data_IF_272026666653
#
_entry.id   IF_272026666653
#
_cell.length_a   1.000
_cell.length_b   1.000
_cell.length_c   1.000
_cell.angle_alpha   90.00
_cell.angle_beta   90.00
_cell.angle_gamma   90.00
#
_symmetry.space_group_name_H-M   'P 1'
#
loop_
_entity.id
_entity.type
_entity.pdbx_description
1 polymer ?
#
# COMPACT_ATOMS: atom_id res chain seq x y z
N UNK A 1 17.10 -8.62 -36.31
CA UNK A 1 15.37 -9.15 -36.82
C UNK A 1 15.01 -8.76 -35.50
N UNK A 2 14.18 -7.71 -35.07
CA UNK A 2 13.51 -7.13 -34.19
C UNK A 2 12.80 -7.98 -33.56
N UNK A 3 12.51 -8.95 -32.60
CA UNK A 3 10.88 -8.74 -31.86
C UNK A 3 10.30 -7.98 -31.06
N UNK A 4 9.77 -7.23 -31.79
CA UNK A 4 8.85 -6.38 -30.82
C UNK A 4 7.99 -7.37 -29.80
N UNK A 5 7.91 -7.16 -28.57
CA UNK A 5 7.33 -7.72 -27.97
C UNK A 5 6.01 -6.70 -27.99
N UNK A 6 4.68 -6.99 -28.71
CA UNK A 6 3.73 -5.96 -28.47
C UNK A 6 2.80 -6.31 -27.01
N UNK A 7 3.49 -5.04 -26.64
CA UNK A 7 2.72 -5.03 -25.21
C UNK A 7 1.00 -4.86 -25.72
N UNK A 8 0.42 -5.63 -25.16
CA UNK A 8 -1.38 -5.67 -25.34
C UNK A 8 -1.69 -5.05 -24.60
N UNK A 9 -2.25 -3.70 -24.91
CA UNK A 9 -2.21 -2.55 -24.22
C UNK A 9 -3.81 -2.53 -24.98
N UNK A 10 -4.63 -2.80 -23.56
CA UNK A 10 -6.22 -2.04 -23.14
C UNK A 10 -5.86 -0.77 -22.34
N UNK A 11 -5.15 -0.11 -23.17
CA UNK A 11 -5.32 1.33 -22.63
C UNK A 11 -6.63 1.57 -23.29
N UNK A 12 -7.60 1.79 -22.15
CA UNK A 12 -8.49 2.45 -22.78
C UNK A 12 -8.43 4.07 -22.43
N UNK A 13 -8.95 4.48 -23.54
CA UNK A 13 -8.81 5.80 -23.78
C UNK A 13 -8.17 6.83 -22.64
N UNK A 14 -7.39 7.73 -22.55
CA UNK A 14 -7.35 8.58 -21.15
C UNK A 14 -8.45 9.33 -21.14
N UNK A 15 -9.03 9.73 -20.09
CA UNK A 15 -10.10 10.58 -20.13
C UNK A 15 -9.30 11.93 -20.10
N UNK A 16 -10.19 12.91 -20.48
CA UNK A 16 -9.88 14.23 -20.85
C UNK A 16 -9.16 14.92 -19.75
N UNK A 17 -9.85 14.53 -18.81
CA UNK A 17 -9.18 15.37 -17.23
C UNK A 17 -7.64 14.76 -17.29
N UNK A 18 -7.30 13.89 -17.70
CA UNK A 18 -6.04 13.58 -17.73
C UNK A 18 -4.80 13.99 -18.84
N UNK A 19 -5.78 13.88 -20.03
CA UNK A 19 -4.90 14.26 -21.23
C UNK A 19 -5.00 16.02 -21.20
N UNK A 20 -5.75 16.66 -20.50
CA UNK A 20 -5.51 18.05 -20.09
C UNK A 20 -4.06 18.12 -19.48
N UNK A 21 -3.85 17.39 -18.28
CA UNK A 21 -2.59 17.68 -17.98
C UNK A 21 -1.45 17.70 -18.97
N UNK A 22 -1.29 17.10 -19.78
CA UNK A 22 -0.21 16.85 -20.71
C UNK A 22 0.01 18.09 -21.37
N UNK A 23 -1.12 19.10 -21.80
CA UNK A 23 -0.71 20.70 -22.10
C UNK A 23 -0.38 21.44 -21.09
N UNK A 24 -0.43 20.95 -20.41
CA UNK A 24 0.01 21.90 -18.87
C UNK A 24 1.16 22.09 -18.23
N UNK A 25 2.47 22.77 -19.37
CA UNK A 25 3.38 22.43 -18.31
C UNK A 25 4.11 23.09 -16.76
N UNK A 26 3.07 24.07 -16.43
CA UNK A 26 3.04 24.24 -14.87
C UNK A 26 2.85 23.66 -13.84
N UNK A 27 2.50 22.24 -14.45
CA UNK A 27 1.60 20.89 -13.67
C UNK A 27 2.72 19.47 -13.61
N UNK A 28 3.56 20.16 -14.23
CA UNK A 28 5.08 18.98 -15.19
C UNK A 28 6.18 19.23 -13.93
N UNK A 29 6.58 17.85 -13.29
CA UNK A 29 7.60 17.85 -12.43
C UNK A 29 8.71 16.67 -13.02
N UNK A 30 9.92 16.68 -12.33
CA UNK A 30 10.83 15.86 -13.02
C UNK A 30 11.26 15.12 -11.94
N UNK A 31 11.08 14.00 -11.85
CA UNK A 31 12.24 12.89 -10.59
C UNK A 31 13.42 12.74 -11.14
N UNK A 32 14.29 11.93 -9.98
CA UNK A 32 15.72 11.32 -10.25
C UNK A 32 15.59 10.05 -10.25
N UNK A 33 16.24 9.18 -11.47
CA UNK A 33 16.37 7.54 -10.90
C UNK A 33 16.46 7.47 -9.58
N UNK A 34 15.79 6.22 -9.30
CA UNK A 34 15.41 5.80 -7.83
C UNK A 34 14.98 6.35 -6.90
N UNK A 35 14.12 7.45 -7.41
CA UNK A 35 13.26 8.54 -6.51
C UNK A 35 11.42 8.26 -6.27
N UNK A 36 11.36 7.55 -5.18
CA UNK A 36 9.97 7.19 -4.60
C UNK A 36 8.88 7.89 -5.42
N UNK A 37 7.82 7.89 -5.35
CA UNK A 37 7.08 8.36 -6.43
C UNK A 37 5.55 8.14 -5.36
N UNK A 38 5.34 6.96 -5.37
CA UNK A 38 4.76 6.36 -3.71
C UNK A 38 4.52 5.40 -3.10
N UNK A 39 3.93 5.20 -2.30
CA UNK A 39 4.27 4.24 -0.69
C UNK A 39 3.13 3.67 -0.37
N UNK A 40 3.05 2.28 -0.01
CA UNK A 40 2.30 1.69 -0.05
C UNK A 40 1.55 1.63 1.79
N UNK A 41 2.41 2.62 2.40
CA UNK A 41 1.70 3.01 3.76
C UNK A 41 1.40 4.20 4.03
N UNK A 42 1.24 5.07 3.12
CA UNK A 42 0.33 6.85 3.16
C UNK A 42 -0.32 6.58 1.95
N UNK A 43 -1.50 7.16 1.85
CA UNK A 43 -2.35 7.56 0.56
C UNK A 43 -1.59 8.58 0.42
N UNK A 44 -0.83 8.65 -0.92
CA UNK A 44 -0.67 9.79 -1.71
C UNK A 44 -1.39 10.63 -1.94
N UNK A 45 -0.90 12.17 -2.02
CA UNK A 45 -1.17 13.57 -1.97
C UNK A 45 -1.63 13.87 -3.19
N UNK A 46 -0.99 13.27 -4.00
CA UNK A 46 -1.09 13.76 -5.55
C UNK A 46 -1.21 12.42 -6.50
N UNK A 47 -1.87 12.48 -7.94
CA UNK A 47 -1.56 11.53 -9.04
C UNK A 47 -0.65 12.25 -10.01
N UNK A 48 0.01 11.24 -10.67
CA UNK A 48 1.09 11.33 -11.56
C UNK A 48 0.56 10.65 -12.65
N UNK A 49 0.33 11.64 -13.53
CA UNK A 49 0.82 10.87 -15.44
C UNK A 49 2.11 10.87 -15.95
N UNK A 50 2.65 9.98 -16.49
CA UNK A 50 3.82 9.94 -16.98
C UNK A 50 3.89 10.27 -18.49
N UNK A 51 4.68 11.29 -18.48
CA UNK A 51 5.07 11.91 -19.53
C UNK A 51 6.10 11.31 -20.46
N UNK A 52 7.38 10.87 -19.78
CA UNK A 52 8.85 10.69 -20.29
C UNK A 52 9.29 9.92 -19.27
N UNK A 53 9.91 8.67 -19.51
CA UNK A 53 10.31 8.41 -18.97
C UNK A 53 9.75 6.93 -18.44
N UNK A 54 10.64 6.49 -17.31
CA UNK A 54 10.09 4.75 -17.15
C UNK A 54 10.01 5.02 -15.16
N UNK A 55 9.24 4.29 -14.71
CA UNK A 55 8.72 3.94 -13.48
C UNK A 55 8.58 2.27 -13.54
N UNK A 56 9.17 2.39 -11.73
CA UNK A 56 8.59 0.47 -11.50
C UNK A 56 7.72 0.66 -10.62
N UNK A 57 6.53 -0.29 -10.60
CA UNK A 57 5.57 -1.02 -9.84
C UNK A 57 6.24 -1.77 -8.86
N UNK A 58 6.66 -1.62 -7.29
CA UNK A 58 7.13 -2.61 -6.55
C UNK A 58 6.31 -3.75 -5.56
N UNK A 59 6.53 -4.68 -5.91
CA UNK A 59 5.72 -5.00 -4.33
C UNK A 59 6.90 -5.93 -3.28
N UNK A 60 6.82 -6.53 -2.46
CA UNK A 60 7.62 -7.23 -1.61
C UNK A 60 7.83 -8.88 -1.40
N UNK A 61 9.01 -9.19 -1.94
CA UNK A 61 9.16 -10.33 -1.71
C UNK A 61 9.95 -10.95 -0.99
N UNK A 62 9.55 -11.70 0.09
CA UNK A 62 10.47 -12.04 2.00
C UNK A 62 11.01 -10.81 2.20
N UNK A 63 10.79 -9.82 2.13
CA UNK A 63 10.83 -8.32 2.28
C UNK A 63 12.17 -8.00 1.75
N UNK A 64 12.21 -8.42 0.21
CA UNK A 64 13.21 -7.58 -1.11
C UNK A 64 12.02 -6.88 -1.50
N UNK A 65 12.16 -5.47 -2.50
CA UNK A 65 11.45 -5.14 -3.19
C UNK A 65 11.84 -5.83 -4.49
N UNK A 66 10.65 -6.04 -4.94
CA UNK A 66 10.31 -6.85 -6.30
C UNK A 66 9.80 -5.96 -7.42
N UNK A 67 10.04 -5.72 -8.84
CA UNK A 67 9.26 -5.17 -9.79
C UNK A 67 8.29 -6.70 -10.09
N UNK A 68 6.78 -6.00 -9.69
CA UNK A 68 5.12 -6.40 -10.10
C UNK A 68 4.99 -5.67 -11.82
N UNK A 69 5.85 -4.20 -12.12
CA UNK A 69 5.37 -3.99 -13.12
C UNK A 69 6.56 -2.46 -13.38
N UNK A 70 6.45 -2.69 -14.78
CA UNK A 70 7.18 -1.63 -15.34
C UNK A 70 6.19 -0.38 -16.06
N UNK A 71 6.01 0.72 -15.26
CA UNK A 71 5.40 1.92 -16.17
C UNK A 71 6.53 3.16 -16.75
N UNK A 72 5.65 3.47 -18.02
CA UNK A 72 6.19 4.16 -18.98
C UNK A 72 4.98 5.59 -18.98
N UNK A 73 5.32 5.91 -20.19
CA UNK A 73 4.55 7.11 -20.75
C UNK A 73 2.84 6.87 -20.86
N UNK A 74 1.75 7.47 -20.12
CA UNK A 74 0.51 7.76 -20.47
C UNK A 74 -0.01 6.40 -18.86
N UNK A 75 0.70 5.97 -18.49
CA UNK A 75 0.56 5.24 -16.99
C UNK A 75 0.72 6.41 -16.13
N UNK A 76 -0.41 5.82 -14.98
CA UNK A 76 -0.74 6.94 -14.11
C UNK A 76 -0.33 5.70 -12.84
N UNK A 77 0.04 6.85 -11.79
CA UNK A 77 0.55 6.54 -10.19
C UNK A 77 -0.49 6.85 -9.39
N UNK A 78 -0.41 6.61 -8.22
CA UNK A 78 -1.36 7.09 -7.33
C UNK A 78 -2.84 7.11 -7.10
N UNK A 79 -3.20 6.82 -8.30
CA UNK A 79 -5.11 6.71 -8.44
C UNK A 79 -5.52 5.39 -7.76
N UNK A 80 -5.43 4.30 -8.16
CA UNK A 80 -5.43 3.02 -7.00
C UNK A 80 -5.54 3.26 -5.82
N UNK A 81 -4.76 3.82 -5.03
CA UNK A 81 -4.39 3.87 -3.98
C UNK A 81 -5.69 5.06 -3.51
N UNK A 82 -5.78 6.02 -3.77
CA UNK A 82 -6.81 6.92 -3.87
C UNK A 82 -8.12 6.43 -4.17
N UNK A 83 -8.10 5.70 -5.79
CA UNK A 83 -9.77 5.28 -5.24
C UNK A 83 -10.14 4.26 -4.44
N UNK A 84 -9.21 3.59 -4.04
CA UNK A 84 -9.68 2.56 -2.90
C UNK A 84 -9.37 2.52 -1.85
N UNK A 85 -9.68 4.03 -1.25
CA UNK A 85 -8.85 4.74 -0.08
C UNK A 85 -8.03 4.01 0.79
N UNK A 86 -7.13 3.35 0.16
CA UNK A 86 -5.83 2.56 0.63
C UNK A 86 -4.54 2.73 0.06
N UNK A 87 -3.44 2.70 0.63
CA UNK A 87 -2.43 3.00 0.13
C UNK A 87 -2.15 1.57 -0.45
N UNK A 88 -1.41 1.21 -2.06
CA UNK A 88 -1.34 0.24 -2.25
C UNK A 88 -0.46 0.19 -3.42
N UNK A 89 0.26 1.16 -3.43
CA UNK A 89 1.21 1.63 -4.95
C UNK A 89 2.64 1.82 -4.47
N UNK A 90 3.90 1.22 -4.23
CA UNK A 90 4.88 1.04 -3.93
C UNK A 90 5.74 1.82 -5.56
N UNK A 91 5.41 3.26 -5.66
CA UNK A 91 6.74 3.12 -7.21
C UNK A 91 7.70 4.08 -7.07
N UNK A 92 8.70 3.73 -7.88
CA UNK A 92 10.35 4.29 -7.91
C UNK A 92 10.30 4.64 -9.72
N UNK A 93 10.90 5.73 -9.45
CA UNK A 93 11.17 6.51 -10.92
C UNK A 93 12.65 5.27 -11.06
N UNK A 94 12.37 4.55 -12.43
CA UNK A 94 13.61 3.99 -13.02
C UNK A 94 14.68 4.59 -13.61
N UNK A 95 13.92 5.79 -14.35
CA UNK A 95 15.31 6.30 -15.16
C UNK A 95 14.75 8.15 -15.15
N UNK A 96 15.30 8.93 -15.47
CA UNK A 96 15.15 10.59 -15.31
C UNK A 96 13.28 10.43 -15.81
N UNK A 97 12.83 10.91 -14.80
CA UNK A 97 10.98 10.69 -15.45
C UNK A 97 10.43 12.11 -15.50
N UNK A 98 9.85 12.38 -16.24
CA UNK A 98 8.93 13.73 -16.22
C UNK A 98 6.99 13.52 -16.09
N UNK A 99 6.39 13.97 -15.35
CA UNK A 99 4.86 13.42 -15.06
C UNK A 99 4.06 14.59 -15.07
N UNK A 100 2.90 14.70 -15.07
CA UNK A 100 2.72 16.20 -14.93
C UNK A 100 1.43 15.54 -13.76
N UNK A 101 0.97 16.05 -13.02
CA UNK A 101 0.68 16.31 -11.39
C UNK A 101 -0.83 16.34 -11.46
N UNK A 102 -1.58 15.71 -10.63
CA UNK A 102 -2.85 16.25 -10.17
C UNK A 102 -3.14 16.01 -8.81
N UNK A 103 -3.11 16.84 -8.11
CA UNK A 103 -3.49 17.22 -6.19
C UNK A 103 -4.72 16.29 -6.26
N UNK A 104 -4.74 15.54 -5.36
CA UNK A 104 -5.55 14.93 -5.02
C UNK A 104 -7.06 15.83 -4.59
N UNK A 105 -7.15 16.86 -3.92
CA UNK A 105 -7.99 18.17 -3.86
C UNK A 105 -8.66 18.45 -5.35
N UNK A 106 -8.05 18.83 -6.07
CA UNK A 106 -8.45 18.70 -7.77
C UNK A 106 -8.80 17.27 -8.36
N UNK A 107 -8.46 16.07 -7.55
CA UNK A 107 -8.97 14.93 -8.07
C UNK A 107 -10.45 14.62 -7.33
N UNK A 108 -10.35 15.03 -6.60
CA UNK A 108 -11.66 14.42 -5.69
C UNK A 108 -12.68 15.84 -6.19
N UNK A 109 -12.21 16.91 -6.73
CA UNK A 109 -13.33 18.14 -7.63
C UNK A 109 -13.48 17.04 -8.29
N UNK A 110 -12.52 17.08 -9.17
CA UNK A 110 -12.89 16.20 -11.02
C UNK A 110 -13.88 14.92 -10.76
N UNK A 111 -13.72 14.03 -9.47
CA UNK A 111 -14.74 13.19 -9.12
C UNK A 111 -15.92 13.37 -9.13
N UNK A 112 -16.21 14.58 -8.35
CA UNK A 112 -17.51 14.77 -8.01
C UNK A 112 -18.39 15.84 -9.44
N UNK A 113 -17.68 16.55 -9.81
CA UNK A 113 -17.86 17.51 -11.10
C UNK A 113 -17.68 17.09 -12.58
N UNK A 114 -17.21 15.66 -12.50
CA UNK A 114 -16.78 15.10 -14.38
C UNK A 114 -17.72 13.49 -14.18
N UNK A 115 -19.04 13.59 -14.32
CA UNK A 115 -19.28 11.59 -14.21
C UNK A 115 -18.38 11.33 -15.10
N UNK A 116 -18.19 11.10 -16.37
CA UNK A 116 -17.43 10.29 -16.85
C UNK A 116 -16.01 9.97 -16.73
N UNK A 117 -15.09 10.83 -15.72
CA UNK A 117 -14.06 10.69 -15.48
C UNK A 117 -14.48 10.16 -14.00
N UNK A 118 -15.09 9.68 -13.21
CA UNK A 118 -15.58 9.24 -12.18
C UNK A 118 -15.55 7.75 -12.44
N UNK A 119 -16.84 7.41 -13.35
CA UNK A 119 -16.99 6.25 -14.00
C UNK A 119 -15.42 5.74 -14.51
N UNK A 120 -14.71 6.34 -15.43
CA UNK A 120 -13.28 5.88 -15.89
C UNK A 120 -12.87 5.19 -14.53
N UNK A 121 -12.56 6.11 -13.20
CA UNK A 121 -11.32 5.82 -12.38
C UNK A 121 -12.48 4.65 -11.51
N UNK A 122 -13.14 4.57 -11.45
CA UNK A 122 -13.95 3.47 -10.37
C UNK A 122 -14.15 2.16 -11.33
N UNK A 123 -14.28 2.20 -12.80
CA UNK A 123 -14.36 0.78 -13.24
C UNK A 123 -12.81 0.11 -13.55
N UNK A 124 -11.93 1.11 -13.38
CA UNK A 124 -10.36 0.39 -13.84
C UNK A 124 -10.16 -0.94 -12.52
N UNK A 125 -9.23 -1.92 -12.88
CA UNK A 125 -8.53 -2.06 -12.17
C UNK A 125 -7.54 -2.26 -12.03
N UNK A 126 -6.74 -2.13 -10.91
CA UNK A 126 -5.00 -1.79 -11.13
C UNK A 126 -4.60 -2.85 -10.32
N UNK A 127 -3.12 -2.99 -11.06
CA UNK A 127 -2.74 -3.89 -10.74
C UNK A 127 -2.18 -3.85 -9.17
N UNK A 128 -1.83 -2.44 -8.58
CA UNK A 128 -1.45 -2.46 -7.20
C UNK A 128 -2.88 -3.04 -6.92
N UNK A 129 -3.59 -2.95 -6.51
CA UNK A 129 -4.60 -3.63 -6.39
C UNK A 129 -5.10 -5.36 -5.86
N UNK A 130 -4.54 -5.38 -7.20
CA UNK A 130 -4.94 -6.58 -7.43
C UNK A 130 -3.78 -7.68 -6.14
N UNK A 131 -2.20 -7.00 -6.91
CA UNK A 131 -1.34 -7.69 -5.95
C UNK A 131 -1.77 -7.24 -4.35
N UNK A 132 -2.12 -6.39 -4.05
CA UNK A 132 -2.05 -6.34 -2.69
C UNK A 132 -3.73 -7.20 -1.95
N UNK A 133 -4.34 -6.95 -2.89
CA UNK A 133 -5.72 -8.28 -2.53
C UNK A 133 -4.84 -10.03 -2.43
N UNK A 134 -3.90 -10.05 -3.40
CA UNK A 134 -3.67 -11.99 -3.53
C UNK A 134 -2.59 -12.08 -2.45
N UNK A 135 -1.53 -11.04 -2.07
CA UNK A 135 -0.11 -11.47 -1.53
C UNK A 135 -0.71 -11.72 -0.32
N UNK A 136 -1.17 -11.80 0.97
CA UNK A 136 -1.73 -12.52 1.51
C UNK A 136 -2.30 -14.16 1.49
N UNK A 137 -3.24 -13.97 0.45
CA UNK A 137 -3.00 -15.71 -0.12
C UNK A 137 -1.60 -16.27 -0.74
N UNK A 138 -0.59 -15.48 -1.31
CA UNK A 138 0.49 -15.97 -1.97
C UNK A 138 1.45 -16.51 -0.10
N UNK A 139 1.67 -15.31 0.69
CA UNK A 139 2.44 -15.50 1.59
C UNK A 139 1.95 -16.93 2.85
N UNK A 140 0.63 -17.23 2.00
CA UNK A 140 0.28 -18.20 3.06
C UNK A 140 0.57 -19.25 2.11
N UNK A 141 0.47 -19.52 1.30
CA UNK A 141 0.48 -20.68 0.31
C UNK A 141 2.06 -21.35 -0.45
N UNK A 142 2.32 -21.76 -1.15
CA UNK A 142 3.59 -22.22 -2.09
C UNK A 142 4.15 -21.36 -3.46
N UNK A 143 3.05 -21.08 -3.23
CA UNK A 143 3.54 -19.71 -4.75
C UNK A 143 4.00 -18.41 -4.45
N UNK A 144 4.85 -18.51 -5.23
CA UNK A 144 5.94 -17.73 -5.32
C UNK A 144 5.49 -15.67 -6.23
N UNK A 145 6.21 -15.40 -6.46
CA UNK A 145 6.00 -13.74 -6.40
C UNK A 145 6.03 -13.72 -8.31
N UNK A 146 7.23 -14.32 -8.86
CA UNK A 146 7.23 -14.93 -10.30
C UNK A 146 5.76 -15.26 -10.84
N UNK A 147 5.00 -15.87 -10.23
CA UNK A 147 4.05 -17.20 -10.43
C UNK A 147 3.46 -15.97 -10.66
N UNK A 148 2.67 -14.29 -9.94
CA UNK A 148 1.91 -13.52 -9.90
C UNK A 148 2.24 -12.44 -11.01
N UNK A 149 3.37 -12.62 -10.82
CA UNK A 149 3.69 -11.51 -12.00
C UNK A 149 3.58 -11.51 -13.65
N UNK A 150 3.64 -12.97 -13.67
CA UNK A 150 3.84 -13.84 -15.18
C UNK A 150 2.22 -13.96 -15.23
N UNK A 151 1.64 -13.98 -14.25
CA UNK A 151 -0.36 -14.35 -14.60
C UNK A 151 -1.00 -13.43 -14.28
N UNK A 152 -0.37 -11.73 -13.97
CA UNK A 152 -1.30 -10.65 -13.47
C UNK A 152 -2.03 -10.02 -14.69
N UNK A 153 -1.98 -9.81 -15.77
CA UNK A 153 -2.21 -9.59 -16.82
C UNK A 153 -3.33 -10.41 -16.93
N UNK A 154 -3.66 -11.80 -17.05
CA UNK A 154 -4.92 -12.66 -17.15
C UNK A 154 -5.60 -12.86 -15.60
N UNK A 155 -4.94 -12.34 -14.72
CA UNK A 155 -5.71 -11.86 -13.47
C UNK A 155 -6.52 -11.13 -13.77
N UNK A 156 -5.91 -9.87 -14.01
CA UNK A 156 -6.77 -8.50 -14.48
C UNK A 156 -8.18 -8.75 -15.26
N UNK A 157 -7.45 -9.06 -16.17
CA UNK A 157 -8.43 -9.42 -17.43
C UNK A 157 -9.89 -10.64 -17.02
N UNK A 158 -9.49 -11.51 -16.03
CA UNK A 158 -10.23 -11.95 -15.49
C UNK A 158 -11.39 -11.81 -14.45
N UNK A 159 -10.89 -10.45 -13.36
CA UNK A 159 -11.11 -9.95 -12.25
C UNK A 159 -12.42 -9.04 -12.65
N UNK A 160 -13.20 -8.99 -12.36
CA UNK A 160 -14.59 -8.29 -12.22
C UNK A 160 -15.02 -7.16 -10.81
N UNK A 161 -15.39 -6.12 -11.26
CA UNK A 161 -15.96 -5.53 -10.28
C UNK A 161 -17.10 -5.04 -9.75
N UNK A 162 -17.62 -5.74 -8.58
CA UNK A 162 -19.08 -6.10 -8.84
C UNK A 162 -20.07 -4.62 -8.17
N UNK A 163 -20.87 -3.99 -7.94
CA UNK A 163 -21.72 -3.27 -7.45
C UNK A 163 -21.82 -3.94 -5.85
N UNK A 164 -22.00 -2.91 -4.60
CA UNK A 164 -22.23 -3.33 -3.37
C UNK A 164 -23.57 -4.30 -3.60
N UNK A 165 -23.89 -5.40 -3.81
CA UNK A 165 -25.31 -5.44 -3.65
C UNK A 165 -25.46 -7.03 -3.37
N UNK A 166 -26.14 -7.25 -2.31
CA UNK A 166 -26.08 -8.85 -1.85
C UNK A 166 -26.18 -9.89 -2.60
N UNK A 167 -27.63 -9.68 -3.66
CA UNK A 167 -27.48 -10.52 -4.92
C UNK A 167 -26.61 -10.41 -5.98
N UNK A 168 -25.95 -9.41 -6.14
CA UNK A 168 -24.90 -9.90 -7.13
C UNK A 168 -23.45 -10.47 -6.43
N UNK A 169 -23.31 -10.32 -5.29
CA UNK A 169 -21.99 -10.61 -4.72
C UNK A 169 -22.79 -11.92 -4.50
N UNK A 170 -23.85 -12.66 -4.00
CA UNK A 170 -24.16 -13.92 -3.49
C UNK A 170 -23.99 -14.94 -5.10
N UNK A 171 -24.60 -14.02 -6.18
CA UNK A 171 -24.96 -14.96 -7.16
C UNK A 171 -23.24 -14.95 -8.29
N UNK A 172 -22.68 -14.05 -7.52
CA UNK A 172 -21.20 -14.39 -7.70
C UNK A 172 -20.22 -15.21 -7.92
N UNK A 173 -20.23 -15.57 -6.30
CA UNK A 173 -19.85 -16.74 -5.65
C UNK A 173 -20.72 -18.03 -5.69
N UNK A 174 -22.03 -18.05 -5.98
CA UNK A 174 -22.85 -19.34 -7.02
C UNK A 174 -21.98 -19.51 -8.19
N UNK A 175 -21.66 -18.81 -8.34
CA UNK A 175 -20.80 -19.22 -9.79
C UNK A 175 -19.34 -19.36 -9.85
N UNK A 176 -18.88 -19.56 -8.68
CA UNK A 176 -17.30 -20.33 -8.28
C UNK A 176 -16.48 -19.22 -8.79
N UNK A 177 -17.20 -17.61 -8.55
CA UNK A 177 -16.02 -16.47 -8.33
C UNK A 177 -15.55 -16.41 -6.80
N UNK A 178 -14.48 -15.92 -6.05
CA UNK A 178 -14.04 -16.08 -4.65
C UNK A 178 -14.09 -14.01 -5.21
N UNK A 179 -14.82 -13.06 -3.90
CA UNK A 179 -15.46 -12.07 -3.71
C UNK A 179 -14.14 -11.15 -2.59
N UNK A 180 -13.68 -10.24 -2.71
CA UNK A 180 -12.79 -9.82 -1.88
C UNK A 180 -13.05 -8.17 -1.34
N UNK A 181 -13.29 -7.64 -0.49
CA UNK A 181 -13.27 -6.25 -0.27
C UNK A 181 -12.28 -5.42 -0.87
N UNK A 182 -11.98 -4.52 -1.95
CA UNK A 182 -11.11 -3.79 -2.54
C UNK A 182 -10.32 -2.53 -1.90
N UNK A 183 -11.52 -2.17 -0.94
CA UNK A 183 -11.77 -0.75 -0.56
C UNK A 183 -11.36 -0.51 0.89
N UNK A 184 -10.91 0.41 1.60
CA UNK A 184 -10.71 0.55 3.12
C UNK A 184 -11.98 1.63 3.58
N UNK A 185 -12.81 1.88 1.99
CA UNK A 185 -13.61 2.82 2.96
C UNK A 185 -15.17 2.39 3.48
N UNK A 186 -15.21 1.23 3.70
CA UNK A 186 -16.23 0.50 4.70
C UNK A 186 -15.86 0.30 5.97
N UNK A 187 -16.47 -0.33 6.88
CA UNK A 187 -16.69 -1.31 7.85
C UNK A 187 -16.05 -2.44 7.80
N UNK A 188 -16.08 -3.00 6.78
CA UNK A 188 -15.49 -4.43 6.13
C UNK A 188 -13.73 -4.55 6.06
N UNK A 189 -13.28 -5.32 6.35
CA UNK A 189 -11.76 -5.23 6.60
C UNK A 189 -11.17 -5.14 4.75
N UNK A 190 -10.28 -4.17 4.71
CA UNK A 190 -9.90 -4.42 3.38
C UNK A 190 -9.08 -5.94 3.41
N UNK A 191 -9.15 -6.53 1.70
CA UNK A 191 -8.84 -8.08 1.37
C UNK A 191 -9.54 -9.28 2.25
N UNK A 192 -11.03 -8.29 2.95
CA UNK A 192 -11.68 -9.11 3.49
C UNK A 192 -12.44 -10.41 2.27
N UNK A 193 -12.34 -11.86 1.93
CA UNK A 193 -13.41 -12.47 1.58
C UNK A 193 -14.96 -12.49 1.94
N UNK A 194 -15.40 -12.52 0.70
CA UNK A 194 -17.02 -12.41 1.30
C UNK A 194 -17.61 -14.04 0.68
N UNK A 195 -18.12 -14.64 2.19
CA UNK A 195 -18.57 -16.01 1.99
C UNK A 195 -20.25 -15.68 1.73
N UNK A 196 -20.66 -17.01 1.51
CA UNK A 196 -22.67 -16.90 1.60
C UNK A 196 -23.02 -16.61 2.90
N UNK A 197 -23.84 -15.87 3.15
CA UNK A 197 -24.62 -15.55 4.41
C UNK A 197 -23.89 -14.38 5.04
N UNK A 198 -23.27 -13.53 3.95
CA UNK A 198 -22.98 -12.64 4.77
C UNK A 198 -23.99 -11.71 4.10
N UNK A 199 -25.12 -10.79 5.27
CA UNK A 199 -25.80 -9.77 5.17
C UNK A 199 -24.93 -8.39 4.78
N UNK A 200 -24.98 -8.05 3.35
CA UNK A 200 -24.12 -7.16 2.86
C UNK A 200 -24.83 -6.01 2.70
N UNK A 201 -25.43 -5.42 4.21
CA UNK A 201 -25.79 -3.96 4.55
C UNK A 201 -24.35 -2.83 4.25
N UNK A 202 -23.71 -3.37 3.25
CA UNK A 202 -22.08 -2.16 3.14
C UNK A 202 -22.45 -1.04 2.82
N UNK A 203 -22.49 -0.04 3.59
CA UNK A 203 -22.18 1.41 3.52
C UNK A 203 -21.23 1.78 3.45
N UNK A 204 -20.91 2.44 1.85
CA UNK A 204 -19.36 2.93 1.51
C UNK A 204 -19.45 4.41 2.15
N UNK A 205 -18.10 4.66 2.90
CA UNK A 205 -18.00 6.25 3.26
C UNK A 205 -17.80 7.13 2.11
N UNK A 206 -18.88 7.95 1.51
CA UNK A 206 -18.32 8.86 0.07
C UNK A 206 -16.50 9.38 0.29
N UNK A 207 -16.51 9.88 -0.49
CA UNK A 207 -17.41 10.01 -2.07
C UNK A 207 -17.26 9.02 -3.02
N UNK A 208 -16.50 7.74 -2.64
CA UNK A 208 -16.01 6.67 -3.96
C UNK A 208 -17.32 5.49 -2.80
N UNK A 209 -17.44 4.68 -4.09
CA UNK A 209 -18.15 3.73 -3.44
C UNK A 209 -17.35 2.87 -3.53
N UNK A 210 -17.88 1.20 -2.58
CA UNK A 210 -17.22 0.44 -2.01
C UNK A 210 -16.43 -0.82 -3.19
N UNK A 211 -15.26 -1.04 -3.31
CA UNK A 211 -14.91 -1.37 -3.99
C UNK A 211 -14.67 -3.47 -3.90
N UNK A 212 -15.79 -4.16 -4.58
CA UNK A 212 -15.45 -5.69 -4.81
C UNK A 212 -14.94 -5.84 -5.63
N UNK A 213 -13.94 -6.85 -5.55
CA UNK A 213 -13.44 -7.68 -7.03
C UNK A 213 -13.71 -8.89 -6.64
N UNK A 214 -13.97 -9.85 -7.70
CA UNK A 214 -14.03 -11.04 -7.97
C UNK A 214 -13.50 -11.68 -8.94
N UNK A 215 -12.96 -12.84 -8.15
CA UNK A 215 -11.99 -13.24 -9.39
C UNK A 215 -12.36 -14.90 -9.12
N UNK A 216 -12.44 -15.53 -10.44
CA UNK A 216 -12.60 -16.87 -10.81
C UNK A 216 -11.44 -17.92 -9.66
N UNK A 217 -12.14 -18.42 -9.13
CA UNK A 217 -11.69 -19.33 -8.26
C UNK A 217 -10.94 -20.56 -8.54
N UNK A 218 -11.13 -21.45 -9.98
CA UNK A 218 -10.02 -21.77 -10.56
C UNK A 218 -8.85 -21.30 -11.08
N UNK A 219 -8.43 -20.11 -11.32
CA UNK A 219 -7.57 -19.28 -11.94
C UNK A 219 -6.95 -18.96 -10.59
N UNK A 220 -7.57 -18.73 -8.90
CA UNK A 220 -6.80 -18.45 -7.96
C UNK A 220 -6.38 -20.49 -7.05
N UNK A 221 -6.64 -20.80 -7.23
CA UNK A 221 -6.50 -22.61 -7.59
C UNK A 221 -5.24 -22.56 -7.84
N UNK A 222 -5.15 -22.02 -9.31
CA UNK A 222 -3.91 -22.72 -10.38
C UNK A 222 -2.94 -21.32 -9.85
N UNK A 223 -2.64 -20.52 -9.24
CA UNK A 223 -2.03 -19.70 -9.14
C UNK A 223 -1.75 -20.30 -7.62
N UNK A 224 -2.37 -20.50 -6.66
CA UNK A 224 -1.74 -20.79 -5.18
C UNK A 224 -1.31 -22.10 -5.13
N UNK A 225 -1.38 -23.12 -6.23
CA UNK A 225 -1.12 -24.39 -6.61
C UNK A 225 -0.25 -24.77 -7.94
N UNK A 226 0.91 -24.33 -8.24
CA UNK A 226 1.50 -24.20 -9.27
C UNK A 226 2.19 -26.12 -9.76
N UNK A 227 2.22 -26.55 -9.25
CA UNK A 227 2.31 -28.31 -8.92
C UNK A 227 1.48 -29.24 -9.51
N UNK A 228 0.37 -28.64 -9.26
CA UNK A 228 -0.94 -29.55 -9.87
C UNK A 228 -1.54 -29.75 -11.05
N UNK A 229 -0.75 -28.67 -11.94
CA UNK A 229 -1.04 -28.52 -13.60
C UNK A 229 0.11 -29.11 -14.11
N UNK A 230 1.32 -28.98 -13.71
CA UNK A 230 2.42 -29.93 -14.54
C UNK A 230 2.86 -31.21 -14.63
N UNK A 231 1.41 -31.97 -15.09
CA UNK A 231 1.44 -33.87 -15.62
C UNK A 231 1.68 -33.69 -17.26
N UNK A 232 2.31 -33.05 -17.78
CA UNK A 232 2.69 -33.32 -19.40
C UNK A 232 4.10 -33.24 -19.10
N UNK A 233 4.43 -34.31 -20.14
CA UNK A 233 5.98 -34.23 -19.95
C UNK A 233 6.22 -33.37 -21.38
N UNK A 234 6.93 -32.51 -21.48
CA UNK A 234 7.84 -32.16 -22.90
C UNK A 234 9.56 -32.09 -22.72
N UNK A 235 10.26 -32.83 -23.24
CA UNK A 235 11.49 -32.89 -23.25
C UNK A 235 12.64 -31.79 -23.06
N UNK A 236 13.56 -31.96 -21.81
CA UNK A 236 14.89 -31.72 -22.68
C UNK A 236 15.06 -30.75 -23.31
N UNK A 237 15.87 -29.37 -22.73
CA UNK A 237 16.75 -29.03 -23.41
C UNK A 237 18.22 -28.21 -21.88
N UNK A 238 18.90 -28.97 -21.83
CA UNK A 238 19.99 -28.47 -20.61
C UNK A 238 20.61 -27.50 -21.28
N UNK A 239 21.21 -26.45 -20.88
CA UNK A 239 22.14 -25.41 -21.43
C UNK A 239 22.73 -24.74 -20.22
N UNK A 240 23.51 -25.12 -19.61
CA UNK A 240 24.14 -24.22 -18.52
C UNK A 240 25.15 -23.04 -19.21
N UNK A 241 24.69 -21.47 -18.84
CA UNK A 241 25.68 -20.69 -18.96
C UNK A 241 25.95 -20.06 -17.63
N UNK A 242 27.16 -20.58 -17.27
CA UNK A 242 28.06 -19.74 -16.22
C UNK A 242 28.27 -18.46 -16.43
N UNK A 243 27.99 -17.54 -15.66
CA UNK A 243 28.60 -16.08 -15.85
C UNK A 243 28.94 -15.65 -14.64
N UNK A 244 29.94 -15.24 -14.14
CA UNK A 244 30.44 -14.55 -13.14
C UNK A 244 30.92 -13.26 -13.44
N UNK A 245 29.66 -12.32 -12.37
CA UNK A 245 29.69 -11.28 -12.70
C UNK A 245 30.33 -10.52 -11.19
N UNK A 246 31.18 -9.67 -11.51
CA UNK A 246 31.49 -8.88 -9.99
C UNK A 246 30.59 -8.24 -9.24
N UNK A 247 31.02 -8.00 -7.92
CA UNK A 247 30.29 -7.46 -7.11
C UNK A 247 30.39 -6.17 -7.00
N UNK A 248 30.13 -5.13 -7.93
CA UNK A 248 30.41 -3.75 -7.61
C UNK A 248 29.94 -3.33 -6.41
N UNK A 249 30.75 -2.94 -5.18
CA UNK A 249 29.97 -2.26 -4.02
C UNK A 249 29.74 -0.83 -4.72
N UNK A 250 28.64 -0.81 -4.84
CA UNK A 250 27.60 0.75 -4.69
C UNK A 250 27.46 1.20 -3.59
N UNK A 251 28.08 2.11 -2.38
CA UNK A 251 28.51 2.97 -1.63
C UNK A 251 26.92 3.60 -1.48
N UNK A 252 25.99 3.35 -0.93
CA UNK A 252 24.78 3.91 -0.70
C UNK A 252 24.84 5.32 0.01
N UNK A 253 25.22 6.24 -1.11
CA UNK A 253 24.71 7.67 -0.74
C UNK A 253 23.38 8.19 0.08
N UNK A 254 22.86 8.00 0.83
CA UNK A 254 21.57 8.84 1.63
C UNK A 254 21.16 9.92 0.54
N UNK A 255 20.26 9.27 -0.09
CA UNK A 255 19.80 10.74 -1.15
C UNK A 255 18.89 11.37 -0.56
N UNK A 256 19.52 12.65 0.27
CA UNK A 256 18.72 13.75 1.03
C UNK A 256 17.29 13.82 -0.05
N UNK A 257 16.57 13.54 0.48
CA UNK A 257 14.91 14.50 0.10
C UNK A 257 15.20 15.45 -0.01
N UNK A 258 15.25 16.41 -0.70
CA UNK A 258 14.81 17.77 -1.02
C UNK A 258 13.14 17.80 -0.72
N UNK A 259 12.84 18.70 0.33
CA UNK A 259 11.44 18.42 0.42
C UNK A 259 10.18 19.07 -0.67
N UNK A 260 9.62 18.15 -1.13
CA UNK A 260 8.33 18.43 -1.63
C UNK A 260 8.01 19.66 -1.25
N UNK A 261 8.29 20.64 -2.75
CA UNK A 261 7.49 22.18 -2.09
C UNK A 261 6.62 22.40 -1.92
N UNK A 262 6.56 22.87 -1.12
CA UNK A 262 5.33 23.15 0.26
C UNK A 262 4.50 24.38 -0.29
N UNK A 263 3.15 23.63 -0.60
CA UNK A 263 2.05 24.20 -1.59
C UNK A 263 0.81 23.80 -1.49
N UNK A 264 0.68 22.40 -1.10
CA UNK A 264 -0.56 21.77 -1.02
C UNK A 264 -1.07 21.11 -0.14
N UNK A 265 -2.23 21.50 0.81
CA UNK A 265 -2.65 20.59 2.13
C UNK A 265 -2.98 19.48 1.76
N UNK A 266 -2.34 18.34 2.23
CA UNK A 266 -2.43 16.74 2.24
C UNK A 266 -4.11 16.16 2.93
N UNK A 267 -4.90 15.49 1.28
CA UNK A 267 -5.79 15.09 1.63
C UNK A 267 -6.11 14.49 3.13
N UNK A 268 -6.90 14.94 3.92
CA UNK A 268 -7.01 13.72 4.92
C UNK A 268 -7.75 12.50 4.42
N UNK A 269 -7.11 11.46 5.40
CA UNK A 269 -7.67 10.11 4.96
C UNK A 269 -9.20 10.29 4.89
N UNK A 270 -10.25 10.69 5.68
CA UNK A 270 -11.66 11.24 5.78
C UNK A 270 -11.75 11.09 4.26
N UNK A 271 -11.17 12.57 3.86
CA UNK A 271 -11.18 13.05 2.47
C UNK A 271 -11.65 11.89 1.36
N UNK A 272 -10.41 10.77 1.62
CA UNK A 272 -11.15 9.62 0.41
C UNK A 272 -11.70 8.61 1.30
N UNK A 273 -13.17 8.82 2.51
CA UNK A 273 -13.77 7.64 2.62
C UNK A 273 -12.64 7.30 3.44
N UNK A 274 -11.48 7.01 4.13
CA UNK A 274 -11.37 5.84 4.62
C UNK A 274 -11.28 6.26 6.34
N UNK A 275 -11.52 4.99 6.77
CA UNK A 275 -11.85 5.38 8.61
C UNK A 275 -11.16 5.98 9.15
N UNK A 276 -10.87 7.31 10.08
CA UNK A 276 -10.23 7.77 10.93
C UNK A 276 -9.39 6.70 11.55
N UNK A 277 -8.18 6.91 11.42
CA UNK A 277 -7.24 5.99 12.31
C UNK A 277 -7.42 5.75 14.22
N UNK A 278 -8.08 6.99 14.41
CA UNK A 278 -8.64 7.51 15.29
C UNK A 278 -10.09 6.61 16.33
N UNK A 279 -10.93 6.14 15.09
CA UNK A 279 -12.36 5.58 15.08
C UNK A 279 -11.67 4.09 15.72
N UNK A 280 -11.99 4.16 17.11
CA UNK A 280 -11.92 2.78 17.68
C UNK A 280 -10.92 2.37 18.76
N UNK A 281 -10.01 3.64 18.20
CA UNK A 281 -8.80 4.01 19.03
C UNK A 281 -9.17 4.58 20.52
N UNK A 282 -9.41 3.32 21.57
CA UNK A 282 -9.47 4.39 23.47
C UNK A 282 -7.80 4.98 23.64
N UNK A 283 -8.39 6.23 23.54
CA UNK A 283 -7.50 7.14 23.96
C UNK A 283 -7.29 6.26 25.37
N UNK A 284 -5.61 6.24 25.88
CA UNK A 284 -5.21 5.69 27.28
C UNK A 284 -4.22 7.04 27.61
N UNK A 285 -4.35 7.78 28.87
CA UNK A 285 -4.04 8.12 29.49
C UNK A 285 -3.01 7.87 30.87
N UNK A 286 -1.90 8.10 30.80
CA UNK A 286 -0.42 7.87 31.98
C UNK A 286 0.33 8.59 32.40
N UNK A 287 0.70 8.39 33.46
CA UNK A 287 1.36 9.67 33.96
C UNK A 287 2.81 9.14 34.74
N UNK A 288 4.10 9.02 33.90
CA UNK A 288 5.24 8.53 34.69
C UNK A 288 6.08 7.69 32.95
N UNK A 289 7.24 7.71 33.40
CA UNK A 289 7.73 6.84 31.88
C UNK A 289 7.13 5.41 31.60
N UNK A 290 7.45 4.77 32.66
CA UNK A 290 6.52 3.12 32.25
C UNK A 290 5.30 3.10 31.94
N UNK A 291 4.36 3.95 32.73
CA UNK A 291 2.88 3.97 32.35
C UNK A 291 2.99 4.75 30.96
N UNK A 292 3.24 5.51 30.94
CA UNK A 292 3.32 5.94 29.24
C UNK A 292 3.55 5.70 28.51
N UNK A 293 4.75 4.38 28.38
CA UNK A 293 5.00 3.42 27.72
C UNK A 293 4.02 2.29 27.94
N UNK A 294 3.41 1.94 28.69
CA UNK A 294 3.00 0.73 28.81
C UNK A 294 1.65 1.21 27.29
N UNK A 295 0.84 2.19 28.25
CA UNK A 295 -0.22 3.24 27.56
C UNK A 295 0.30 2.80 25.85
N UNK A 296 0.77 3.26 25.50
CA UNK A 296 1.79 3.25 23.90
C UNK A 296 1.38 2.07 23.64
N UNK A 297 2.22 0.99 24.18
CA UNK A 297 1.98 -0.29 23.73
C UNK A 297 0.52 -0.64 23.51
N UNK A 298 -0.40 -0.56 24.35
CA UNK A 298 -1.48 -0.83 24.79
C UNK A 298 -2.57 -0.03 23.39
N UNK A 299 -2.37 0.78 23.46
CA UNK A 299 -2.30 1.94 22.21
C UNK A 299 -2.20 1.06 20.52
N UNK A 300 -1.14 0.56 20.29
CA UNK A 300 -0.19 0.57 19.67
C UNK A 300 -0.99 -0.91 19.24
N UNK A 301 -1.27 -1.81 20.25
CA UNK A 301 -1.93 -3.07 19.45
C UNK A 301 -3.12 -2.86 19.83
N UNK A 302 -3.79 -1.90 20.18
CA UNK A 302 -5.61 -1.89 19.59
C UNK A 302 -5.12 -1.30 18.13
N UNK A 303 -4.54 -0.84 18.01
CA UNK A 303 -4.21 -0.03 16.18
C UNK A 303 -4.01 -0.95 15.15
N UNK A 304 -3.23 -2.27 15.78
CA UNK A 304 -2.84 -3.16 14.89
C UNK A 304 -3.57 -4.56 14.99
N UNK A 305 -4.45 -4.71 15.75
CA UNK A 305 -5.12 -5.73 16.10
C UNK A 305 -4.16 -6.44 16.92
N UNK A 306 -3.28 -5.97 17.49
CA UNK A 306 -2.40 -7.41 18.12
C UNK A 306 -2.95 -8.08 19.77
N UNK A 307 -2.39 -9.01 19.83
CA UNK A 307 -2.88 -9.61 21.43
C UNK A 307 -1.86 -8.89 21.89
N UNK A 308 -2.04 -8.53 22.73
CA UNK A 308 -1.15 -7.53 23.99
C UNK A 308 -1.77 -8.35 25.27
N UNK A 309 0.05 -8.80 26.03
CA UNK A 309 0.08 -9.50 27.20
C UNK A 309 0.25 -8.50 28.30
N UNK A 310 -0.01 -7.66 28.65
CA UNK A 310 -0.03 -6.44 29.41
C UNK A 310 0.82 -7.34 30.72
N UNK A 311 0.48 -7.91 31.41
CA UNK A 311 1.52 -8.08 32.76
C UNK A 311 2.94 -8.84 32.41
N UNK A 312 3.34 -9.22 31.07
CA UNK A 312 4.03 -9.31 30.67
C UNK A 312 5.31 -8.19 30.44
N UNK A 313 4.33 -6.80 29.60
CA UNK A 313 5.25 -5.84 29.67
C UNK A 313 5.93 -4.96 31.16
N UNK A 314 4.79 -5.13 31.59
CA UNK A 314 4.76 -4.18 33.26
C UNK A 314 5.68 -5.10 33.81
N UNK A 315 5.93 -6.54 33.91
CA UNK A 315 7.00 -7.03 34.18
C UNK A 315 8.37 -6.98 34.02
N UNK A 316 8.55 -6.48 32.77
CA UNK A 316 9.96 -6.12 32.22
C UNK A 316 10.23 -4.77 32.21
N UNK A 317 9.04 -3.68 32.97
CA UNK A 317 9.65 -2.02 32.63
C UNK A 317 10.01 -2.35 34.19
N UNK A 318 8.74 -3.01 34.94
CA UNK A 318 9.27 -2.90 36.12
C UNK A 318 10.45 -3.61 36.82
N UNK A 319 11.11 -4.30 35.71
CA UNK A 319 12.20 -4.96 36.25
C UNK A 319 13.65 -4.03 35.56
N UNK A 320 13.41 -3.42 34.24
CA UNK A 320 14.34 -2.67 33.86
C UNK A 320 14.49 -1.30 35.26
N UNK A 321 13.19 -0.60 35.36
CA UNK A 321 13.11 0.44 35.81
C UNK A 321 13.97 0.02 37.73
N UNK A 322 14.09 -1.46 38.20
CA UNK A 322 14.88 -1.32 39.55
C UNK A 322 15.80 -1.58 39.12
N UNK A 323 16.64 -1.95 38.01
CA UNK A 323 17.89 -2.04 38.07
C UNK A 323 18.51 -0.70 37.77
N UNK A 324 17.62 0.79 37.67
CA UNK A 324 17.92 1.83 37.34
C UNK A 324 18.47 2.28 35.89
N UNK A 325 18.23 0.95 35.41
CA UNK A 325 17.68 1.47 33.53
C UNK A 325 16.78 2.22 32.66
N UNK A 326 16.56 3.44 32.71
CA UNK A 326 16.03 4.38 32.58
C UNK A 326 15.38 3.65 31.20
N UNK A 327 14.44 4.54 30.16
CA UNK A 327 13.70 3.80 29.16
C UNK A 327 14.55 4.18 28.08
N UNK A 328 15.05 3.59 27.98
CA UNK A 328 15.90 3.36 26.07
C UNK A 328 15.16 2.76 25.12
N UNK A 329 15.66 3.12 23.73
CA UNK A 329 15.13 2.64 22.68
C UNK A 329 15.63 1.26 22.71
N UNK A 330 16.59 0.34 23.46
CA UNK A 330 16.94 -1.18 23.13
C UNK A 330 15.95 -1.30 24.22
N UNK A 331 15.16 -1.31 25.07
CA UNK A 331 13.97 -1.84 26.11
C UNK A 331 12.80 -1.27 24.85
N UNK A 332 12.32 -0.78 24.35
CA UNK A 332 11.20 -0.04 23.30
C UNK A 332 11.25 -1.50 22.50
N UNK A 333 12.57 -1.96 21.70
CA UNK A 333 12.66 -2.15 20.84
C UNK A 333 12.53 -4.42 21.11
N UNK A 334 13.02 -4.36 22.64
CA UNK A 334 12.84 -5.66 23.03
C UNK A 334 11.50 -6.14 23.26
N UNK A 335 10.49 -4.81 23.70
CA UNK A 335 9.28 -4.41 23.62
C UNK A 335 8.39 -4.57 22.82
N UNK A 336 8.40 -3.92 21.72
CA UNK A 336 8.17 -4.33 20.14
C UNK A 336 8.34 -5.97 19.66
N UNK A 337 9.31 -6.10 20.35
CA UNK A 337 9.95 -7.82 19.66
C UNK A 337 8.55 -8.74 20.61
N UNK A 338 8.17 -8.74 21.62
CA UNK A 338 7.73 -9.44 22.34
C UNK A 338 6.16 -9.41 21.87
N UNK A 339 5.53 -8.67 21.04
CA UNK A 339 4.54 -8.52 20.46
C UNK A 339 4.73 -8.97 19.06
N UNK A 340 5.46 -9.24 18.37
CA UNK A 340 6.20 -9.55 17.12
C UNK A 340 6.03 -8.64 15.97
N UNK A 341 6.46 -7.34 16.62
CA UNK A 341 7.18 -6.24 15.79
C UNK A 341 8.19 -6.26 15.77
N UNK A 342 8.64 -6.21 14.20
CA UNK A 342 10.01 -5.27 14.44
C UNK A 342 10.41 -3.64 13.69
N UNK A 343 10.74 -3.33 15.40
CA UNK A 343 11.15 -1.97 15.31
C UNK A 343 12.36 -1.15 14.82
N UNK A 344 12.46 -0.43 14.01
CA UNK A 344 13.57 0.40 13.68
C UNK A 344 13.56 1.96 14.47
N UNK A 345 14.58 1.63 15.31
CA UNK A 345 14.86 3.35 16.33
C UNK A 345 15.72 4.07 16.06
N UNK A 346 15.84 5.38 16.12
CA UNK A 346 15.94 6.47 15.60
C UNK A 346 16.68 7.87 16.17
N UNK A 347 16.82 8.82 16.17
CA UNK A 347 16.96 10.10 16.15
C UNK A 347 16.78 10.94 15.12
N UNK A 348 15.25 11.69 15.40
CA UNK A 348 15.15 12.79 14.33
C UNK A 348 15.02 14.16 14.98
N UNK A 349 15.51 14.94 13.66
CA UNK A 349 15.69 16.27 14.49
C UNK A 349 13.41 16.87 14.24
N UNK A 350 13.43 17.56 15.28
CA UNK A 350 11.88 18.04 15.21
C UNK A 350 11.49 18.76 14.07
N UNK A 351 12.04 19.47 13.49
CA UNK A 351 11.67 19.72 12.06
C UNK A 351 11.03 18.92 10.88
N UNK A 352 11.61 17.65 10.92
CA UNK A 352 11.31 15.98 10.19
C UNK A 352 10.65 15.49 10.75
N UNK A 353 9.51 15.93 11.58
CA UNK A 353 8.84 15.18 12.51
C UNK A 353 7.47 14.88 11.81
N UNK A 354 7.13 15.68 10.54
CA UNK A 354 5.95 15.38 9.40
C UNK A 354 6.66 13.99 8.42
N UNK A 355 7.70 13.61 9.02
CA UNK A 355 8.28 12.49 7.84
C UNK A 355 8.41 11.10 8.68
N UNK A 356 7.55 11.54 9.96
CA UNK A 356 7.46 10.22 10.86
C UNK A 356 6.45 9.15 10.12
N UNK A 357 7.38 7.72 10.13
CA UNK A 357 6.45 7.01 9.57
C UNK A 357 5.80 6.48 10.62
N UNK A 358 4.28 6.55 10.77
CA UNK A 358 3.46 6.07 11.63
C UNK A 358 2.55 5.01 11.11
N UNK A 359 2.22 3.99 12.26
CA UNK A 359 2.95 4.37 13.69
C UNK A 359 3.59 4.54 14.36
N UNK A 360 4.33 5.14 14.93
CA UNK A 360 5.66 5.27 15.76
C UNK A 360 5.19 5.88 17.50
N UNK A 361 6.62 4.99 18.33
CA UNK A 361 6.37 5.67 19.77
C UNK A 361 7.41 6.39 19.50
N UNK A 362 6.98 7.97 19.77
CA UNK A 362 7.95 9.20 20.11
C UNK A 362 8.38 9.52 21.33
N UNK A 363 9.42 10.20 21.51
CA UNK A 363 10.15 10.12 23.04
C UNK A 363 10.28 11.56 22.84
N UNK A 364 10.09 12.63 23.76
CA UNK A 364 10.57 14.04 23.28
C UNK A 364 10.11 14.39 24.78
N UNK A 365 12.35 14.89 24.99
CA UNK A 365 12.32 14.54 26.61
C UNK A 365 12.05 13.49 27.40
N UNK A 366 11.30 13.72 28.44
CA UNK A 366 11.15 13.01 29.39
C UNK A 366 9.72 12.07 28.97
N UNK A 367 8.56 12.63 28.28
CA UNK A 367 7.45 12.15 27.51
C UNK A 367 7.48 11.10 26.31
N UNK A 368 6.58 9.98 26.74
CA UNK A 368 6.31 8.78 25.23
C UNK A 368 5.20 9.12 25.35
N UNK A 369 4.53 8.84 23.64
CA UNK A 369 4.08 9.25 23.18
C UNK A 369 3.48 8.33 21.72
N UNK A 370 2.13 8.02 21.36
CA UNK A 370 2.63 7.32 20.60
C UNK A 370 1.83 8.31 18.79
N UNK A 371 2.58 8.42 18.50
CA UNK A 371 2.17 9.37 16.92
C UNK A 371 1.30 8.48 16.11
N UNK A 372 0.09 8.64 15.92
CA UNK A 372 -0.72 7.57 14.88
C UNK A 372 -0.71 8.25 13.21
N UNK A 373 -0.52 9.62 13.03
CA UNK A 373 -0.72 10.09 11.87
C UNK A 373 0.46 11.12 11.87
N UNK A 374 1.33 11.79 10.98
CA UNK A 374 1.83 12.77 10.53
C UNK A 374 1.67 13.64 9.35
N UNK A 375 1.68 15.14 9.56
CA UNK A 375 1.59 16.12 8.29
C UNK A 375 2.35 17.10 8.57
N UNK A 376 2.09 18.48 7.54
CA UNK A 376 2.38 19.49 7.45
C UNK A 376 2.63 20.36 9.02
N UNK A 377 1.09 19.94 10.08
CA UNK A 377 0.69 20.54 11.14
C UNK A 377 1.60 20.09 12.25
N UNK A 378 2.38 18.96 11.91
CA UNK A 378 2.82 18.02 13.24
C UNK A 378 2.26 16.50 13.47
N UNK A 379 2.61 15.69 14.55
CA UNK A 379 2.20 14.40 14.83
C UNK A 379 0.76 14.90 15.56
N UNK A 380 0.14 13.54 15.25
CA UNK A 380 -1.20 13.05 15.94
C UNK A 380 -1.19 12.22 16.83
#
# INVERSE_FOLDING_TARGET
MTNGSASSTHQSQLPAVLVSLKGDPSRHRRFRPGQPLTSDTALPNQVLLILEGQARLLTRERDLPATLRKLGPGDVIGLASLISAAPCETVHASTSLKAAVLPDQELLKHLQDTPEFFQWCTNQIWDAELARLLKPLLDSSAADLPALTNQLDDIRDQAKLLPPDAEVVTNAIANNQRVFVASANSDLSLGQELTDGIQVDIEARPPLPLRLIALPAVMLQGLLNPNENDSKPSAETSSALTTTGEIAESSSALAVIEPAQAGLPLATTAEFGQKDPRSGLQLIRANGEAEELLACFQMLAQLMGLKLRRDAIERVLGDAMKRGQGINLQLIGQLATMLGLHAVGGRMAPERAQQLQTPSIVRIGTRTALAIASNEAGLL
#
